data_IF_658197977004
#
_entry.id   IF_658197977004
#
_cell.length_a   1.000
_cell.length_b   1.000
_cell.length_c   1.000
_cell.angle_alpha   90.00
_cell.angle_beta   90.00
_cell.angle_gamma   90.00
#
_symmetry.space_group_name_H-M   'P 1'
#
loop_
_entity.id
_entity.type
_entity.pdbx_description
1 polymer ?
#
# COMPACT_ATOMS: atom_id res chain seq x y z
N UNK A 1 -15.67 16.60 -5.66
CA UNK A 1 -14.75 15.67 -4.68
C UNK A 1 -13.10 16.08 -5.19
N UNK A 2 -12.47 17.01 -5.26
CA UNK A 2 -11.27 17.19 -5.65
C UNK A 2 -10.08 16.01 -5.48
N UNK A 3 -9.23 16.17 -6.50
CA UNK A 3 -8.46 14.92 -6.69
C UNK A 3 -7.23 14.79 -5.38
N UNK A 4 -7.32 13.43 -4.64
CA UNK A 4 -6.70 13.37 -3.37
C UNK A 4 -4.88 13.58 -4.19
N UNK A 5 -4.12 14.47 -3.69
CA UNK A 5 -2.86 14.38 -4.52
C UNK A 5 -1.86 13.58 -3.09
N UNK A 6 -2.26 12.67 -2.86
CA UNK A 6 -1.45 12.07 -1.81
C UNK A 6 0.02 11.60 -2.46
N UNK A 7 0.46 11.60 -3.53
CA UNK A 7 1.63 11.45 -4.01
C UNK A 7 2.76 12.61 -4.38
N UNK A 8 2.47 13.92 -4.14
CA UNK A 8 2.96 15.08 -3.83
C UNK A 8 3.39 15.11 -1.98
N UNK A 9 1.89 14.68 -1.04
CA UNK A 9 2.04 14.73 0.06
C UNK A 9 3.27 13.78 0.39
N UNK A 10 3.21 12.54 0.21
CA UNK A 10 4.49 11.46 0.55
C UNK A 10 5.60 12.04 0.32
N UNK A 11 5.80 12.79 -1.08
CA UNK A 11 7.08 13.58 -1.32
C UNK A 11 7.49 14.24 -0.39
N UNK A 12 6.98 15.18 -0.02
CA UNK A 12 7.01 16.09 0.87
C UNK A 12 7.53 15.98 2.52
N UNK A 13 6.84 15.14 2.63
CA UNK A 13 7.30 14.12 3.76
C UNK A 13 8.41 13.51 4.22
N UNK A 14 8.88 12.83 3.03
CA UNK A 14 10.46 11.92 2.99
C UNK A 14 11.78 12.87 2.40
N UNK A 15 11.00 14.21 1.84
CA UNK A 15 11.75 15.23 1.71
C UNK A 15 12.19 15.99 3.13
N UNK A 16 10.95 16.22 4.14
CA UNK A 16 11.29 16.63 5.17
C UNK A 16 11.78 15.58 6.56
N UNK A 17 12.56 14.22 5.68
CA UNK A 17 13.10 12.95 6.27
C UNK A 17 11.97 12.12 6.94
N UNK A 18 10.76 12.33 6.85
CA UNK A 18 10.18 11.66 7.40
C UNK A 18 10.73 9.45 6.85
N UNK A 19 9.87 8.78 7.76
CA UNK A 19 10.53 7.08 7.28
C UNK A 19 9.07 7.05 6.33
N UNK A 20 9.53 6.02 5.20
CA UNK A 20 8.37 5.65 4.45
C UNK A 20 7.20 5.07 4.97
N UNK A 21 7.30 4.04 6.20
CA UNK A 21 6.31 4.02 7.04
C UNK A 21 5.52 4.58 7.57
N UNK A 22 6.14 5.93 8.47
CA UNK A 22 5.62 7.02 8.85
C UNK A 22 4.43 7.91 7.66
N UNK A 23 5.12 8.14 6.46
CA UNK A 23 3.95 8.95 5.55
C UNK A 23 2.97 7.45 5.01
N UNK A 24 3.38 6.37 4.94
CA UNK A 24 2.02 5.52 4.80
C UNK A 24 1.28 5.54 5.74
N UNK A 25 1.45 5.53 7.01
CA UNK A 25 0.10 5.80 8.17
C UNK A 25 -0.24 7.02 8.49
N UNK A 26 -0.30 8.36 7.67
CA UNK A 26 -0.58 9.18 7.55
C UNK A 26 -1.37 9.42 6.55
N UNK A 27 -0.87 8.64 5.07
CA UNK A 27 -2.28 8.80 4.13
C UNK A 27 -3.13 8.10 4.14
N UNK A 28 -3.03 6.54 5.04
CA UNK A 28 -3.56 5.90 5.63
C UNK A 28 -4.76 6.48 6.60
N UNK A 29 -4.20 7.11 7.85
CA UNK A 29 -5.07 7.85 8.18
C UNK A 29 -5.87 8.95 7.60
N UNK A 30 -5.66 9.36 6.40
CA UNK A 30 -6.34 10.23 5.61
C UNK A 30 -7.27 9.49 4.34
N UNK A 31 -7.26 8.59 4.48
CA UNK A 31 -8.49 7.77 3.93
C UNK A 31 -7.93 7.22 2.53
N UNK A 32 -6.62 7.59 2.33
CA UNK A 32 -6.08 6.29 1.15
C UNK A 32 -6.30 5.02 1.15
N UNK A 33 -6.76 4.66 -0.14
CA UNK A 33 -6.40 2.62 0.01
C UNK A 33 -5.51 2.45 -0.36
N UNK A 34 -4.36 1.02 -0.18
CA UNK A 34 -3.96 0.45 -0.28
C UNK A 34 -3.40 0.86 -1.73
N UNK A 35 -4.11 0.78 -3.06
CA UNK A 35 -3.78 1.12 -4.04
C UNK A 35 -3.60 2.56 -4.15
N UNK A 36 -4.15 3.69 -3.63
CA UNK A 36 -3.44 4.98 -3.18
C UNK A 36 -2.06 5.37 -3.18
N UNK A 37 -1.90 3.97 -1.94
CA UNK A 37 -0.78 4.24 -1.42
C UNK A 37 0.29 3.73 -2.27
N UNK A 38 0.26 2.53 -2.85
CA UNK A 38 0.89 2.25 -4.33
C UNK A 38 1.41 3.19 -5.25
N UNK A 39 0.42 3.65 -5.63
CA UNK A 39 0.76 5.00 -6.44
C UNK A 39 1.47 5.59 -6.08
N UNK A 40 1.23 6.32 -4.93
CA UNK A 40 1.86 7.49 -4.05
C UNK A 40 3.54 7.11 -3.98
N UNK A 41 3.30 5.61 -3.83
CA UNK A 41 4.67 5.64 -3.50
C UNK A 41 5.68 5.09 -4.85
N UNK A 42 4.93 5.12 -5.68
CA UNK A 42 5.61 5.22 -7.21
C UNK A 42 6.07 6.56 -7.91
N UNK A 43 5.18 7.03 -7.17
CA UNK A 43 5.58 8.66 -7.63
C UNK A 43 6.02 9.32 -6.90
N UNK A 44 6.35 9.31 -5.25
CA UNK A 44 7.12 9.78 -4.34
C UNK A 44 8.83 9.45 -4.79
N UNK A 45 8.85 8.07 -4.92
CA UNK A 45 10.19 7.39 -4.85
C UNK A 45 11.32 7.06 -6.57
N UNK A 46 10.46 7.42 -7.57
CA UNK A 46 10.40 7.50 -8.97
C UNK A 46 10.68 6.06 -9.28
N UNK A 47 9.87 5.09 -8.60
CA UNK A 47 10.42 3.68 -8.72
C UNK A 47 9.20 2.81 -9.78
N UNK A 48 9.68 1.76 -10.12
CA UNK A 48 8.21 1.20 -10.80
C UNK A 48 7.30 1.03 -9.75
N UNK A 49 5.77 0.02 -10.56
CA UNK A 49 5.11 -0.43 -10.08
C UNK A 49 5.59 -1.76 -9.07
N UNK A 50 6.11 -2.39 -9.42
CA UNK A 50 6.24 -3.72 -8.83
C UNK A 50 7.11 -3.49 -7.37
N UNK A 51 8.08 -2.77 -7.68
CA UNK A 51 8.89 -1.89 -6.43
C UNK A 51 7.77 -1.30 -5.46
N UNK A 52 6.94 -0.21 -6.30
CA UNK A 52 6.03 0.16 -5.18
C UNK A 52 5.10 -0.85 -4.76
N UNK A 53 4.80 -1.56 -4.84
CA UNK A 53 3.93 -2.42 -4.36
C UNK A 53 4.63 -3.76 -3.06
N UNK A 54 5.57 -3.91 -3.85
CA UNK A 54 6.57 -4.80 -2.65
C UNK A 54 6.84 -3.97 -1.12
N UNK A 55 7.33 -2.40 -1.38
CA UNK A 55 7.66 -1.74 -0.34
C UNK A 55 6.43 -1.18 0.61
N UNK A 56 5.32 -0.70 -0.50
CA UNK A 56 3.89 -1.19 0.21
C UNK A 56 3.65 -2.49 1.65
N UNK A 57 3.41 -3.20 0.54
CA UNK A 57 3.03 -4.90 1.28
C UNK A 57 4.35 -5.35 2.42
N UNK A 58 5.63 -4.38 2.23
CA UNK A 58 6.40 -4.87 3.62
C UNK A 58 6.21 -3.94 4.90
N UNK A 59 5.28 -3.21 4.61
CA UNK A 59 4.87 -2.18 5.36
C UNK A 59 4.48 -2.46 6.20
N UNK A 60 4.34 -2.35 8.11
CA UNK A 60 3.65 -2.59 8.81
C UNK A 60 2.33 -2.12 8.23
N UNK A 61 2.19 -0.59 8.06
CA UNK A 61 1.15 -0.02 7.94
C UNK A 61 -0.15 -0.67 7.01
N UNK A 62 -0.39 -1.89 6.41
CA UNK A 62 -0.79 -2.16 5.56
C UNK A 62 -1.27 -3.88 6.02
N UNK A 63 -0.19 -3.93 6.76
CA UNK A 63 -0.17 -5.75 7.61
C UNK A 63 -1.49 -6.48 7.24
N UNK A 64 -2.78 -5.52 8.24
CA UNK A 64 -3.94 -6.00 8.57
C UNK A 64 -4.77 -6.61 7.19
N UNK A 65 -4.50 -5.76 5.95
CA UNK A 65 -4.87 -5.77 4.07
C UNK A 65 -4.25 -6.93 4.24
N UNK A 66 -2.55 -7.16 4.31
CA UNK A 66 -2.43 -8.11 3.71
C UNK A 66 -2.58 -9.71 4.53
N UNK A 67 -2.65 -9.62 5.74
CA UNK A 67 -3.43 -10.44 6.46
C UNK A 67 -4.95 -11.32 5.67
N UNK A 68 -5.63 -10.15 5.41
CA UNK A 68 -6.91 -10.30 4.85
C UNK A 68 -6.51 -11.03 3.41
N UNK A 69 -5.41 -10.83 2.61
CA UNK A 69 -5.93 -11.28 1.12
C UNK A 69 -5.13 -12.64 1.35
N UNK A 70 -3.95 -12.60 2.26
CA UNK A 70 -3.58 -14.16 2.65
C UNK A 70 -4.35 -15.10 2.86
N UNK A 71 -5.78 -14.90 4.10
CA UNK A 71 -6.44 -15.51 4.29
C UNK A 71 -7.39 -16.40 2.98
N UNK A 72 -7.68 -14.57 2.37
CA UNK A 72 -8.69 -15.11 1.76
C UNK A 72 -8.08 -15.78 0.27
N UNK A 73 -6.54 -16.20 -0.07
CA UNK A 73 -6.11 -16.81 -0.70
C UNK A 73 -6.16 -18.58 -0.61
N UNK A 74 -5.50 -18.45 1.18
CA UNK A 74 -6.10 -19.52 1.41
C UNK A 74 -6.93 -20.09 1.02
N UNK A 75 -8.05 -19.72 1.36
CA UNK A 75 -9.79 -20.31 1.50
C UNK A 75 -10.17 -20.57 -0.07
N UNK A 76 -9.41 -19.51 -0.69
CA UNK A 76 -9.86 -19.90 -2.28
C UNK A 76 -8.70 -21.03 -3.13
N UNK A 77 -7.82 -21.17 -2.29
CA UNK A 77 -6.92 -22.59 -2.49
C UNK A 77 -7.69 -23.69 -2.15
N UNK A 78 -8.46 -23.65 -0.73
CA UNK A 78 -9.26 -24.96 -0.54
C UNK A 78 -10.35 -25.37 -1.21
N UNK A 79 -10.88 -24.51 -1.85
CA UNK A 79 -12.39 -24.47 -2.64
C UNK A 79 -12.05 -24.89 -3.44
N UNK A 80 -11.02 -24.74 -4.38
CA UNK A 80 -10.47 -25.20 -5.54
C UNK A 80 -9.76 -26.68 -6.08
N UNK A 81 -8.90 -27.40 -4.73
CA UNK A 81 -9.09 -28.50 -3.89
C UNK A 81 -10.12 -29.46 -3.65
N UNK A 82 -11.23 -29.09 -3.13
CA UNK A 82 -12.25 -29.46 -2.89
C UNK A 82 -13.58 -30.35 -3.79
N UNK A 83 -13.18 -29.41 -5.25
CA UNK A 83 -14.23 -29.68 -6.16
C UNK A 83 -13.44 -30.22 -7.28
N UNK A 84 -12.28 -31.12 -7.38
CA UNK A 84 -11.43 -32.07 -8.02
C UNK A 84 -11.22 -33.58 -8.08
#
# INVERSE_FOLDING_TARGET
>A
MQPRNFGSELRRRLEEGASLDTGLGELRTSGASIMESIVSVRSARHCDLAEAKRLVHLSPVWADVMAQNEKLHEELERFGRDDA
#
